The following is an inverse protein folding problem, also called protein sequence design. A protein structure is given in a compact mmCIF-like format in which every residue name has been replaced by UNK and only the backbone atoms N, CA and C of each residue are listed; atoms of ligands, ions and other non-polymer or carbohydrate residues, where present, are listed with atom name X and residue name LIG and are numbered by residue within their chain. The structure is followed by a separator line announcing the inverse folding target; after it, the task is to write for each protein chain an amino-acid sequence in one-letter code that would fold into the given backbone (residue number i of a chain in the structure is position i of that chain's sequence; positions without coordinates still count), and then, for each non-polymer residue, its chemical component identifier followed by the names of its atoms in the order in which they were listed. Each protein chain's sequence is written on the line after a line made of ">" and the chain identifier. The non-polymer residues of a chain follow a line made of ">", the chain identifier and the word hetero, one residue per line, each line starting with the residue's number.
data_IF_982372958781
#
_entry.id   IF_982372958781
#
_cell.length_a   1.000
_cell.length_b   1.000
_cell.length_c   1.000
_cell.angle_alpha   90.00
_cell.angle_beta   90.00
_cell.angle_gamma   90.00
#
_symmetry.space_group_name_H-M   'P 1'
#
loop_
_entity.id
_entity.type
_entity.pdbx_description
1 polymer ?
#
# COMPACT_ATOMS: atom_id res chain seq x y z
N UNK A 1 3.90 31.85 -17.85
CA UNK A 1 4.30 32.47 -17.14
C UNK A 1 5.80 31.46 -17.35
N UNK A 2 6.49 31.95 -17.85
CA UNK A 2 7.75 31.37 -18.37
C UNK A 2 8.64 30.71 -16.50
N UNK A 3 8.70 29.02 -16.23
CA UNK A 3 9.26 28.84 -15.88
C UNK A 3 10.78 29.26 -15.25
N UNK A 4 10.91 30.04 -14.37
CA UNK A 4 12.20 30.54 -13.74
C UNK A 4 13.02 29.43 -13.51
N UNK A 5 14.33 29.22 -13.31
CA UNK A 5 15.71 28.26 -13.31
C UNK A 5 15.17 27.37 -12.00
N UNK A 6 14.51 28.18 -10.73
CA UNK A 6 14.22 27.19 -9.74
C UNK A 6 13.23 26.12 -9.73
N UNK A 7 12.03 26.94 -10.57
CA UNK A 7 10.77 25.80 -11.61
C UNK A 7 11.31 24.62 -12.65
N UNK A 8 12.34 24.61 -12.94
CA UNK A 8 12.92 23.86 -13.77
C UNK A 8 13.37 22.90 -13.19
N UNK A 9 13.93 23.40 -12.34
CA UNK A 9 15.25 22.46 -11.33
C UNK A 9 13.74 21.57 -10.72
N UNK A 10 12.56 22.09 -10.56
CA UNK A 10 11.51 21.55 -9.34
C UNK A 10 10.81 20.43 -10.03
N UNK A 11 10.44 20.76 -11.27
CA UNK A 11 10.28 19.75 -12.05
C UNK A 11 11.04 18.63 -12.39
N UNK A 12 12.29 18.76 -12.76
CA UNK A 12 13.25 17.83 -12.52
C UNK A 12 13.61 16.74 -11.43
N UNK A 13 13.32 17.94 -10.67
CA UNK A 13 13.27 16.80 -8.97
C UNK A 13 12.35 15.92 -9.01
N UNK A 14 11.16 16.28 -9.45
CA UNK A 14 9.72 15.64 -9.44
C UNK A 14 9.82 14.52 -9.86
N UNK A 15 10.57 14.07 -11.24
CA UNK A 15 10.68 13.26 -12.18
C UNK A 15 11.48 11.98 -11.05
N UNK A 16 11.99 12.20 -10.03
CA UNK A 16 12.64 11.07 -9.53
C UNK A 16 11.23 10.07 -8.68
N UNK A 17 10.16 10.59 -8.42
CA UNK A 17 9.53 10.62 -7.33
C UNK A 17 8.91 9.38 -8.61
N UNK A 18 8.75 9.46 -9.74
CA UNK A 18 8.08 8.52 -10.74
C UNK A 18 9.30 7.19 -10.70
N UNK A 19 10.54 7.37 -10.93
CA UNK A 19 11.25 6.18 -10.93
C UNK A 19 11.28 5.78 -9.36
N UNK A 20 10.80 6.07 -8.41
CA UNK A 20 10.41 5.62 -6.97
C UNK A 20 9.46 4.79 -7.05
N UNK A 21 8.36 5.54 -7.46
CA UNK A 21 7.00 4.59 -7.92
C UNK A 21 7.16 3.19 -8.93
N UNK A 22 8.06 3.16 -9.87
CA UNK A 22 8.56 2.40 -10.47
C UNK A 22 9.63 0.38 -9.82
N UNK A 23 10.19 1.35 -9.05
CA UNK A 23 10.85 0.76 -7.80
C UNK A 23 10.14 0.06 -7.47
N UNK A 24 8.90 0.69 -6.72
CA UNK A 24 8.35 0.12 -5.14
C UNK A 24 6.59 -0.76 -6.08
N UNK A 25 6.49 -0.50 -7.17
CA UNK A 25 4.86 -1.20 -8.12
C UNK A 25 5.88 -2.35 -8.31
N UNK A 26 7.37 -2.11 -9.11
CA UNK A 26 8.15 -3.77 -9.23
C UNK A 26 8.52 -4.61 -7.77
N UNK A 27 8.58 -3.84 -6.90
CA UNK A 27 9.35 -4.61 -5.75
C UNK A 27 7.67 -5.07 -5.39
N UNK A 28 6.95 -4.80 -4.79
CA UNK A 28 6.04 -5.01 -4.07
C UNK A 28 4.57 -5.36 -4.20
N UNK A 29 4.22 -5.07 -5.60
CA UNK A 29 3.48 -5.31 -6.56
C UNK A 29 3.35 -6.29 -7.66
N UNK A 30 4.58 -6.36 -8.13
CA UNK A 30 4.74 -7.95 -9.20
C UNK A 30 4.66 -7.80 -10.35
N UNK A 31 5.19 -6.17 -11.46
CA UNK A 31 5.18 -6.10 -12.14
C UNK A 31 5.56 -6.85 -13.42
N UNK A 32 6.85 -7.20 -12.56
CA UNK A 32 8.16 -8.09 -13.28
C UNK A 32 7.89 -9.70 -13.00
N UNK A 33 6.92 -10.15 -13.00
CA UNK A 33 6.16 -11.38 -11.99
C UNK A 33 5.13 -11.81 -13.31
N UNK A 34 4.50 -11.03 -14.04
CA UNK A 34 3.28 -11.24 -14.86
C UNK A 34 3.82 -12.58 -15.85
N UNK A 35 2.67 -13.46 -15.83
CA UNK A 35 3.19 -14.71 -16.39
C UNK A 35 2.69 -14.72 -18.02
N UNK A 36 2.34 -13.36 -18.37
CA UNK A 36 1.59 -13.47 -20.00
C UNK A 36 2.42 -12.70 -20.46
N UNK A 37 2.78 -12.61 -21.34
CA UNK A 37 3.96 -11.96 -21.91
C UNK A 37 3.44 -11.74 -23.92
N UNK A 38 2.08 -11.10 -23.52
CA UNK A 38 1.72 -10.23 -24.50
C UNK A 38 1.68 -8.82 -24.10
N UNK A 39 2.18 -7.60 -25.35
CA UNK A 39 2.39 -6.37 -24.69
C UNK A 39 1.11 -5.67 -24.16
N UNK A 40 0.00 -5.81 -24.66
CA UNK A 40 -1.45 -6.08 -24.56
C UNK A 40 -1.81 -6.31 -22.68
N UNK A 41 -1.76 -7.37 -22.30
CA UNK A 41 -1.53 -7.78 -21.07
C UNK A 41 -0.32 -7.29 -20.22
N UNK A 42 0.82 -6.72 -20.58
CA UNK A 42 1.83 -6.04 -20.18
C UNK A 42 1.34 -4.60 -19.77
N UNK A 43 0.92 -4.14 -20.75
CA UNK A 43 0.48 -2.52 -20.38
C UNK A 43 -0.96 -2.61 -19.55
N UNK A 44 -1.63 -3.24 -19.64
CA UNK A 44 -3.07 -3.45 -18.88
C UNK A 44 -2.45 -3.38 -17.52
N UNK A 45 -2.18 -4.69 -17.30
CA UNK A 45 -1.32 -5.05 -15.85
C UNK A 45 -0.62 -3.72 -15.10
N UNK A 46 0.69 -3.03 -15.80
CA UNK A 46 1.03 -2.33 -15.82
C UNK A 46 0.30 -0.85 -15.28
N UNK A 47 -0.46 -0.39 -15.74
CA UNK A 47 -1.73 0.46 -15.85
C UNK A 47 -2.67 0.33 -14.62
N UNK A 48 -3.17 -0.90 -14.54
CA UNK A 48 -3.69 -1.59 -13.27
C UNK A 48 -3.29 -1.05 -12.01
N UNK A 49 -1.52 -1.79 -12.04
CA UNK A 49 -1.11 -1.65 -10.74
C UNK A 49 -0.41 -0.18 -10.30
N UNK A 50 -0.18 0.66 -11.38
CA UNK A 50 0.22 2.08 -11.03
C UNK A 50 -1.22 2.80 -10.54
N UNK A 51 -2.05 2.13 -11.24
CA UNK A 51 -3.58 2.74 -10.73
C UNK A 51 -3.80 2.52 -9.36
N UNK A 52 -3.49 1.14 -8.96
CA UNK A 52 -3.21 0.96 -7.63
C UNK A 52 -2.57 1.12 -6.65
N UNK A 53 -1.03 1.91 -7.25
CA UNK A 53 -0.36 2.23 -6.62
C UNK A 53 -0.79 3.75 -6.16
N UNK A 54 -1.43 4.50 -7.04
CA UNK A 54 -2.00 6.01 -6.50
C UNK A 54 -3.45 6.02 -5.58
N UNK A 55 -3.68 4.47 -5.99
CA UNK A 55 -5.13 4.71 -4.87
C UNK A 55 -4.51 4.71 -3.22
N UNK A 56 -3.19 3.79 -3.15
CA UNK A 56 -2.98 3.39 -1.51
C UNK A 56 -2.20 4.46 -1.08
N UNK A 57 -1.77 5.45 -1.70
CA UNK A 57 -0.81 6.25 -1.41
C UNK A 57 -2.02 7.49 -1.00
N UNK A 58 -3.38 8.04 -1.46
CA UNK A 58 -4.50 8.21 -1.50
C UNK A 58 -4.91 7.85 -0.06
N UNK A 59 -5.18 6.70 -0.24
CA UNK A 59 -6.08 6.17 0.97
C UNK A 59 -4.95 6.09 2.29
N UNK A 60 -3.61 5.74 2.03
CA UNK A 60 -2.90 6.85 3.07
C UNK A 60 -2.54 7.98 3.68
N UNK A 61 -3.09 9.19 2.30
CA UNK A 61 -2.82 10.32 2.99
C UNK A 61 -4.11 11.02 4.36
N UNK A 62 -5.37 9.74 4.17
CA UNK A 62 -6.49 10.10 5.40
C UNK A 62 -6.13 9.25 6.08
N UNK A 63 -5.36 7.93 6.69
CA UNK A 63 -5.25 7.44 7.61
C UNK A 63 -3.89 7.70 8.33
N UNK A 64 -2.77 8.38 7.56
CA UNK A 64 -1.58 9.71 8.31
C UNK A 64 -2.41 10.41 8.74
N UNK A 65 -3.74 11.38 8.62
CA UNK A 65 -4.33 12.04 9.17
C UNK A 65 -5.50 11.34 10.63
N UNK A 66 -5.07 10.28 10.99
CA UNK A 66 -6.11 9.55 11.95
C UNK A 66 -4.61 8.84 12.42
N UNK A 67 -3.79 9.20 12.61
CA UNK A 67 -2.66 8.92 13.66
C UNK A 67 -1.91 7.30 13.15
N UNK A 68 -2.34 7.08 12.12
CA UNK A 68 -1.23 5.71 11.77
C UNK A 68 0.31 5.79 12.09
N UNK A 69 0.70 4.92 12.69
CA UNK A 69 2.29 4.80 12.81
C UNK A 69 2.99 3.92 11.97
N UNK A 70 3.90 4.11 11.32
CA UNK A 70 4.96 3.36 10.56
C UNK A 70 5.28 2.06 11.31
N UNK A 71 5.32 0.53 10.40
CA UNK A 71 5.50 -0.19 11.70
C UNK A 71 6.86 -0.10 11.64
N UNK A 72 7.03 -0.72 12.76
CA UNK A 72 9.16 -1.02 13.38
C UNK A 72 9.11 -2.10 14.08
N UNK A 73 10.15 -2.85 13.44
CA UNK A 73 10.23 -4.23 13.77
C UNK A 73 10.96 -3.80 15.49
N UNK A 74 11.02 -4.21 16.51
CA UNK A 74 11.55 -3.77 17.76
C UNK A 74 13.21 -3.47 17.61
N UNK A 75 13.42 -4.42 16.63
CA UNK A 75 15.50 -3.91 16.82
C UNK A 75 15.46 -2.72 15.43
N UNK A 76 14.58 -2.27 14.98
CA UNK A 76 14.64 -1.24 13.75
C UNK A 76 13.63 -0.18 13.59
N UNK A 77 13.70 1.00 14.55
CA UNK A 77 13.01 1.66 14.79
C UNK A 77 12.79 2.74 13.39
N UNK A 78 12.11 2.42 12.48
CA UNK A 78 11.43 3.23 11.10
C UNK A 78 10.69 4.67 11.40
N UNK A 79 11.20 5.64 11.51
CA UNK A 79 10.57 7.09 11.74
C UNK A 79 10.09 7.19 10.15
N UNK A 80 10.19 7.01 9.47
CA UNK A 80 9.55 7.40 8.09
C UNK A 80 8.84 6.50 7.56
N UNK A 81 7.87 7.10 7.59
CA UNK A 81 6.19 6.18 6.71
C UNK A 81 6.59 6.19 5.33
N UNK A 82 6.74 4.21 5.41
CA UNK A 82 7.02 3.74 3.56
C UNK A 82 5.46 3.51 2.69
N UNK A 83 6.07 3.73 1.75
CA UNK A 83 4.77 2.63 0.71
C UNK A 83 4.68 1.35 1.48
N UNK A 84 5.22 0.03 2.13
CA UNK A 84 5.45 -1.00 2.51
C UNK A 84 4.34 -0.95 3.78
N UNK A 85 4.43 0.33 4.27
CA UNK A 85 3.75 0.45 5.85
C UNK A 85 2.23 1.30 5.01
N UNK A 86 2.23 1.73 4.21
CA UNK A 86 1.15 2.05 3.32
C UNK A 86 0.02 0.97 2.98
N UNK A 87 0.52 0.18 2.38
CA UNK A 87 0.02 -1.20 1.60
C UNK A 87 -0.78 -1.95 2.35
N UNK A 88 0.54 -1.93 3.70
CA UNK A 88 0.16 -2.95 5.31
C UNK A 88 -1.58 -2.71 5.68
N UNK A 89 -1.07 -1.09 6.04
CA UNK A 89 -2.19 -0.38 6.72
C UNK A 89 -3.75 -0.42 6.04
N UNK A 90 -3.38 -0.51 4.56
CA UNK A 90 -4.56 -0.26 3.84
C UNK A 90 -5.19 -2.02 3.60
N UNK A 91 -4.37 -2.65 3.49
CA UNK A 91 -4.63 -4.12 3.60
C UNK A 91 -5.54 -4.60 5.11
N UNK A 92 -4.90 -3.92 6.07
CA UNK A 92 -5.34 -4.02 7.48
C UNK A 92 -6.63 -3.54 7.50
N UNK A 93 -7.03 -2.26 6.88
CA UNK A 93 -8.24 -1.63 6.52
C UNK A 93 -9.29 -2.44 5.97
N UNK A 94 -8.78 -3.13 4.61
CA UNK A 94 -9.87 -3.79 3.92
C UNK A 94 -10.34 -4.96 5.21
N UNK A 95 -9.53 -6.12 5.28
CA UNK A 95 -9.74 -7.17 6.20
C UNK A 95 -10.13 -6.26 7.61
N UNK A 96 -10.05 -5.51 8.10
CA UNK A 96 -11.38 -5.25 9.30
C UNK A 96 -12.73 -5.16 8.86
N UNK A 97 -12.45 -4.67 7.71
CA UNK A 97 -13.77 -4.14 6.96
C UNK A 97 -14.36 -5.22 6.80
N UNK A 98 -13.81 -6.29 5.86
CA UNK A 98 -14.69 -7.97 5.51
C UNK A 98 -15.01 -8.23 7.07
N UNK A 99 -14.18 -8.75 7.65
CA UNK A 99 -14.19 -9.23 9.28
C UNK A 99 -15.33 -8.86 10.46
N UNK A 100 -15.67 -7.47 9.69
CA UNK A 100 -16.49 -7.26 10.30
C UNK A 100 -18.02 -7.14 9.93
N UNK A 101 -18.32 -6.88 8.69
CA UNK A 101 -19.70 -7.25 8.04
C UNK A 101 -19.54 -8.62 7.78
N UNK A 102 -19.07 -9.56 7.88
CA UNK A 102 -18.67 -11.31 7.83
C UNK A 102 -19.78 -11.76 9.12
N UNK A 103 -18.65 -10.95 10.38
CA UNK A 103 -19.16 -11.39 11.57
C UNK A 103 -20.35 -10.52 11.71
N UNK A 104 -21.22 -9.79 11.57
CA UNK A 104 -22.37 -8.87 11.78
C UNK A 104 -23.56 -10.03 11.29
N UNK A 105 -23.17 -10.59 10.30
CA UNK A 105 -23.76 -11.43 9.68
C UNK A 105 -24.16 -13.26 10.05
N UNK A 106 -22.80 -13.44 10.87
CA UNK A 106 -22.70 -14.93 11.07
C UNK A 106 -23.25 -14.61 12.79
N UNK A 107 -24.30 -14.46 13.37
CA UNK A 107 -24.63 -14.78 14.67
C UNK A 107 -24.09 -15.99 15.37
N UNK A 108 -23.51 -16.62 14.89
CA UNK A 108 -22.56 -17.74 15.77
C UNK A 108 -21.26 -17.33 16.51
N UNK A 109 -21.39 -17.47 17.96
CA UNK A 109 -20.07 -17.24 18.58
C UNK A 109 -18.73 -17.47 17.91
N UNK A 110 -17.85 -16.55 17.83
CA UNK A 110 -16.88 -16.64 17.22
C UNK A 110 -15.99 -17.83 17.52
N UNK A 111 -16.07 -18.63 16.90
CA UNK A 111 -14.87 -19.81 16.71
C UNK A 111 -13.38 -19.75 17.29
N UNK A 112 -13.11 -18.56 16.77
CA UNK A 112 -11.80 -17.73 17.24
C UNK A 112 -11.56 -16.67 18.30
N UNK A 113 -11.27 -16.44 18.92
CA UNK A 113 -11.35 -14.93 19.67
C UNK A 113 -10.75 -13.95 18.69
N UNK A 114 -11.94 -12.70 18.88
CA UNK A 114 -11.29 -11.90 17.68
C UNK A 114 -9.87 -10.99 17.88
N UNK A 115 -9.51 -11.07 19.08
CA UNK A 115 -8.25 -10.78 19.56
C UNK A 115 -7.06 -11.30 18.65
N UNK A 116 -7.07 -13.05 18.46
CA UNK A 116 -6.18 -13.38 17.94
C UNK A 116 -6.10 -13.46 16.32
N UNK A 117 -7.60 -13.36 15.90
CA UNK A 117 -7.99 -12.54 14.67
C UNK A 117 -7.03 -11.75 14.04
N UNK A 118 -7.13 -9.74 14.81
CA UNK A 118 -6.45 -9.06 14.76
C UNK A 118 -4.84 -9.37 14.53
N UNK A 119 -4.42 -10.16 15.57
CA UNK A 119 -3.17 -10.58 15.30
C UNK A 119 -2.72 -11.37 14.56
N UNK A 120 -3.18 -12.02 14.05
CA UNK A 120 -2.96 -12.90 12.88
C UNK A 120 -3.25 -12.14 11.26
N UNK A 121 -4.67 -11.46 11.23
CA UNK A 121 -4.54 -10.09 10.45
C UNK A 121 -3.88 -9.42 10.33
N UNK A 122 -2.93 -8.47 11.25
CA UNK A 122 -1.46 -7.51 11.38
C UNK A 122 -0.47 -8.45 10.80
N UNK A 123 -0.13 -9.88 11.41
CA UNK A 123 1.01 -10.27 10.79
C UNK A 123 1.40 -10.55 9.35
N UNK A 124 0.25 -11.19 9.01
CA UNK A 124 0.00 -11.57 7.76
C UNK A 124 -0.31 -10.18 7.20
N UNK A 125 -0.62 -8.86 7.48
CA UNK A 125 -0.38 -7.62 6.55
C UNK A 125 0.58 -7.19 6.76
N UNK A 126 1.94 -7.35 7.62
CA UNK A 126 2.71 -6.51 7.49
C UNK A 126 4.07 -7.40 7.69
N UNK A 127 3.99 -9.19 6.82
CA UNK A 127 4.45 -9.84 6.43
C UNK A 127 4.89 -9.63 5.12
N UNK A 128 5.68 -8.78 4.45
CA UNK A 128 6.42 -8.49 3.60
C UNK A 128 7.88 -8.47 2.83
#
# INVERSE_FOLDING_TARGET
>A
MPVGVTGIIAIFVRRWQVEVIFSEVRAHLGVETLRKWSDKAISRATSALRGLYSLIILRTGDLLGQGAAPYAAEWRRKSNFTFTDAFAAVRRRIWGGYSSDTLLHDRETPKIPPDRLVRMADALCFAA
#
